data_IF_341993378972
#
_entry.id   IF_341993378972
#
_cell.length_a   1.000
_cell.length_b   1.000
_cell.length_c   1.000
_cell.angle_alpha   90.00
_cell.angle_beta   90.00
_cell.angle_gamma   90.00
#
_symmetry.space_group_name_H-M   'P 1'
#
loop_
_entity.id
_entity.type
_entity.pdbx_description
1 polymer ?
#
# COMPACT_ATOMS: atom_id res chain seq x y z
N UNK A 1 33.36 12.90 8.79
CA UNK A 1 32.46 13.77 8.41
C UNK A 1 32.48 14.32 7.30
N UNK A 2 31.96 13.90 6.52
CA UNK A 2 31.95 13.80 4.76
C UNK A 2 30.29 14.66 4.29
N UNK A 3 30.56 15.87 4.33
CA UNK A 3 28.80 16.45 3.92
C UNK A 3 28.38 16.02 2.96
N UNK A 4 27.51 15.66 2.65
CA UNK A 4 26.75 14.86 1.49
C UNK A 4 26.42 15.95 0.39
N UNK A 5 26.54 15.97 -0.92
CA UNK A 5 26.92 17.38 -2.13
C UNK A 5 25.40 17.87 -2.15
N UNK A 6 25.24 19.43 -2.12
CA UNK A 6 24.24 19.88 -2.02
C UNK A 6 23.10 19.74 -3.42
N UNK A 7 22.17 19.55 -3.06
CA UNK A 7 21.12 19.32 -4.45
C UNK A 7 21.35 20.17 -5.52
N UNK A 8 21.93 19.20 -6.58
CA UNK A 8 22.46 20.24 -8.02
C UNK A 8 21.14 19.87 -9.15
N UNK A 9 20.30 20.02 -8.58
CA UNK A 9 18.88 19.44 -9.32
C UNK A 9 18.94 21.36 -10.05
N UNK A 10 19.26 20.92 -11.85
CA UNK A 10 18.82 22.40 -12.39
C UNK A 10 17.22 22.25 -12.22
N UNK A 11 17.22 24.10 -11.94
CA UNK A 11 15.91 24.46 -12.08
C UNK A 11 14.72 24.33 -13.09
N UNK A 12 15.45 23.59 -14.24
CA UNK A 12 14.41 23.14 -15.75
C UNK A 12 14.42 21.27 -15.20
N UNK A 13 14.73 20.67 -14.61
CA UNK A 13 14.89 19.49 -14.43
C UNK A 13 13.39 18.85 -14.11
N UNK A 14 12.44 19.31 -12.86
CA UNK A 14 11.57 18.63 -12.57
C UNK A 14 10.21 18.96 -13.34
N UNK A 15 10.35 20.52 -14.24
CA UNK A 15 9.19 20.95 -15.20
C UNK A 15 9.54 19.52 -16.36
N UNK A 16 10.46 19.47 -16.66
CA UNK A 16 10.89 18.30 -17.89
C UNK A 16 11.09 17.15 -17.85
N UNK A 17 10.98 16.36 -16.58
CA UNK A 17 10.74 14.99 -15.83
C UNK A 17 9.01 14.88 -16.00
N UNK A 18 8.24 16.16 -15.15
CA UNK A 18 7.28 15.86 -15.40
C UNK A 18 6.20 15.37 -16.66
N UNK A 19 6.82 16.81 -17.94
CA UNK A 19 6.41 16.08 -19.24
C UNK A 19 6.85 15.07 -20.03
N UNK A 20 7.88 14.79 -19.23
CA UNK A 20 8.72 13.21 -20.08
C UNK A 20 7.48 12.38 -19.33
N UNK A 21 7.49 12.62 -18.15
CA UNK A 21 6.41 11.84 -17.72
C UNK A 21 4.70 11.41 -18.35
N UNK A 22 4.21 12.89 -18.64
CA UNK A 22 3.28 12.50 -19.40
C UNK A 22 3.27 11.87 -20.50
N UNK A 23 4.57 12.11 -21.26
CA UNK A 23 4.25 11.35 -22.79
C UNK A 23 4.74 10.08 -22.68
N UNK A 24 4.83 9.29 -21.50
CA UNK A 24 4.38 7.85 -21.33
C UNK A 24 3.40 7.32 -20.58
N UNK A 25 2.29 8.50 -20.78
CA UNK A 25 0.81 7.87 -20.31
C UNK A 25 0.51 7.96 -19.00
N UNK A 26 1.56 8.89 -18.01
CA UNK A 26 0.75 9.09 -16.60
C UNK A 26 0.82 10.22 -16.58
N UNK A 27 -0.77 9.99 -16.57
CA UNK A 27 -1.93 11.77 -16.28
C UNK A 27 -1.85 11.63 -14.95
N UNK A 28 -1.52 11.34 -14.40
CA UNK A 28 -1.87 11.46 -13.12
C UNK A 28 -0.67 12.61 -12.50
N UNK A 29 -0.87 13.53 -11.05
CA UNK A 29 0.01 14.54 -10.74
C UNK A 29 1.11 13.53 -10.01
N UNK A 30 2.28 13.81 -10.56
CA UNK A 30 3.26 13.86 -9.82
C UNK A 30 4.45 14.87 -9.22
N UNK A 31 5.01 14.97 -8.43
CA UNK A 31 6.45 15.94 -7.86
C UNK A 31 7.91 15.23 -7.84
N UNK A 32 8.46 15.95 -8.10
CA UNK A 32 9.91 15.07 -7.63
C UNK A 32 10.06 15.30 -5.62
N UNK A 33 10.62 14.31 -5.66
CA UNK A 33 11.05 13.76 -3.95
C UNK A 33 12.52 13.97 -3.76
N UNK A 34 13.41 13.55 -4.53
CA UNK A 34 14.47 13.42 -4.37
C UNK A 34 15.40 13.35 -6.06
N UNK A 35 16.49 13.67 -5.78
CA UNK A 35 17.56 13.40 -7.51
C UNK A 35 19.16 12.80 -6.50
N UNK A 36 19.56 12.53 -7.35
CA UNK A 36 20.97 12.00 -6.96
C UNK A 36 21.49 11.70 -8.50
N UNK A 37 23.33 11.27 -8.50
CA UNK A 37 23.74 10.90 -9.37
C UNK A 37 22.58 9.49 -10.36
N UNK A 38 22.21 9.18 -9.61
CA UNK A 38 21.86 7.48 -10.78
C UNK A 38 20.17 7.45 -10.75
N UNK A 39 19.37 8.10 -9.59
CA UNK A 39 17.86 8.10 -9.61
C UNK A 39 16.92 9.48 -9.51
N UNK A 40 16.14 9.50 -9.98
CA UNK A 40 15.24 10.49 -9.97
C UNK A 40 13.80 10.01 -9.32
N UNK A 41 13.71 10.05 -7.89
CA UNK A 41 12.60 9.63 -7.21
C UNK A 41 11.33 10.66 -7.27
N UNK A 42 10.05 10.07 -7.36
CA UNK A 42 8.66 11.10 -7.99
C UNK A 42 7.71 10.39 -7.08
N UNK A 43 7.01 11.27 -6.57
CA UNK A 43 5.77 10.48 -5.61
C UNK A 43 4.34 11.29 -6.00
N UNK A 44 3.21 10.74 -6.16
CA UNK A 44 1.91 11.11 -6.17
C UNK A 44 1.55 11.71 -5.17
N UNK A 45 1.99 11.37 -4.07
CA UNK A 45 1.43 11.60 -2.65
C UNK A 45 2.32 13.54 -1.98
N UNK A 46 1.18 13.89 -1.73
CA UNK A 46 2.17 15.62 -1.07
C UNK A 46 3.21 15.54 0.20
N UNK A 47 3.60 16.24 0.48
CA UNK A 47 4.46 16.75 1.37
C UNK A 47 3.25 16.22 2.49
N UNK A 48 4.00 15.44 3.94
CA UNK A 48 3.63 15.08 4.78
C UNK A 48 2.67 13.87 4.82
N UNK A 49 2.59 13.29 3.65
CA UNK A 49 1.26 12.26 3.67
C UNK A 49 1.24 10.98 4.74
N UNK A 50 3.08 10.54 4.64
CA UNK A 50 3.00 9.80 5.86
C UNK A 50 2.67 9.78 7.17
N UNK A 51 3.14 11.14 7.70
CA UNK A 51 2.93 11.58 8.66
C UNK A 51 1.36 11.65 9.21
N UNK A 52 0.25 12.12 8.23
CA UNK A 52 -0.81 12.35 8.62
C UNK A 52 -1.24 11.01 8.48
N UNK A 53 -0.71 9.98 7.51
CA UNK A 53 -1.39 8.61 7.16
C UNK A 53 -1.26 7.88 8.62
N UNK A 54 0.24 7.55 9.29
CA UNK A 54 0.36 7.11 10.64
C UNK A 54 -0.20 7.68 11.69
N UNK A 55 -0.61 9.43 11.93
CA UNK A 55 -1.54 9.88 12.80
C UNK A 55 -3.16 9.41 12.65
N UNK A 56 -3.40 9.09 11.19
CA UNK A 56 -4.60 8.07 11.10
C UNK A 56 -4.55 6.66 11.49
N UNK A 57 -3.51 6.26 11.47
CA UNK A 57 -3.14 4.88 12.13
C UNK A 57 -3.41 4.51 13.36
N UNK A 58 -3.02 5.84 13.99
CA UNK A 58 -3.27 5.69 15.42
C UNK A 58 -4.86 5.37 16.17
N UNK A 59 -5.47 6.10 15.44
CA UNK A 59 -6.88 6.59 15.65
C UNK A 59 -7.43 4.50 15.26
N UNK A 60 -6.88 3.86 14.65
CA UNK A 60 -7.52 3.14 13.67
C UNK A 60 -6.60 1.52 14.31
N UNK A 61 -6.09 1.69 16.12
CA UNK A 61 -5.74 0.27 16.17
C UNK A 61 -6.47 -1.08 15.84
N UNK A 62 -7.29 -1.27 16.04
CA UNK A 62 -7.87 -2.22 16.13
C UNK A 62 -7.91 -3.07 14.32
N UNK A 63 -7.05 -2.37 13.82
CA UNK A 63 -6.98 -2.97 12.67
C UNK A 63 -5.37 -3.83 12.10
N UNK A 64 -4.75 -3.37 13.24
CA UNK A 64 -3.78 -4.01 13.50
C UNK A 64 -3.44 -5.12 14.51
N UNK A 65 -4.59 -4.99 15.58
CA UNK A 65 -4.52 -5.62 16.63
C UNK A 65 -5.52 -7.18 16.12
N UNK A 66 -4.18 -8.45 16.09
CA UNK A 66 -4.21 -9.60 15.43
C UNK A 66 -5.98 -10.32 16.29
N UNK A 67 -5.90 -10.32 17.75
CA UNK A 67 -7.00 -11.10 18.00
C UNK A 67 -8.33 -10.18 17.23
N UNK A 68 -8.39 -8.81 17.32
CA UNK A 68 -9.51 -7.97 17.15
C UNK A 68 -9.89 -8.14 15.54
N UNK A 69 -8.89 -7.99 14.61
CA UNK A 69 -8.91 -8.58 13.37
C UNK A 69 -9.52 -10.01 13.36
N UNK A 70 -8.68 -10.94 13.94
CA UNK A 70 -9.73 -12.24 13.44
C UNK A 70 -11.15 -12.79 14.21
N UNK A 71 -11.31 -11.64 15.71
CA UNK A 71 -12.55 -12.15 16.28
C UNK A 71 -13.96 -11.19 15.30
N UNK A 72 -13.15 -10.30 13.95
CA UNK A 72 -14.49 -9.24 13.97
C UNK A 72 -14.15 -10.14 12.43
N UNK A 73 -13.43 -10.82 11.91
CA UNK A 73 -13.36 -11.69 10.01
C UNK A 73 -14.14 -12.69 10.35
N UNK A 74 -13.81 -13.61 11.72
CA UNK A 74 -14.68 -14.88 12.00
C UNK A 74 -16.14 -14.22 12.05
N UNK A 75 -16.43 -13.00 12.69
CA UNK A 75 -18.45 -12.77 12.78
C UNK A 75 -18.49 -12.11 11.47
N UNK A 76 -17.75 -11.51 10.68
CA UNK A 76 -18.19 -11.78 9.58
C UNK A 76 -18.61 -12.94 8.35
N UNK A 77 -17.56 -14.06 8.37
CA UNK A 77 -17.28 -15.11 8.14
C UNK A 77 -18.82 -15.82 8.07
N UNK A 78 -19.06 -16.15 9.39
CA UNK A 78 -20.28 -16.45 10.38
C UNK A 78 -21.48 -15.75 9.33
N UNK A 79 -21.61 -14.65 8.77
CA UNK A 79 -23.06 -14.24 8.35
C UNK A 79 -22.83 -14.15 6.47
N UNK A 80 -21.81 -15.02 5.99
CA UNK A 80 -22.03 -14.91 4.60
C UNK A 80 -21.03 -16.39 4.21
N UNK A 81 -21.59 -17.33 4.73
CA UNK A 81 -20.96 -18.76 4.79
C UNK A 81 -20.74 -19.07 2.70
N UNK A 82 -20.81 -18.90 1.90
CA UNK A 82 -20.85 -18.72 0.66
C UNK A 82 -20.03 -18.05 -0.19
N UNK A 83 -19.53 -17.04 0.93
CA UNK A 83 -18.43 -16.04 0.01
C UNK A 83 -16.98 -16.50 0.50
N UNK A 84 -15.78 -16.16 -0.37
CA UNK A 84 -14.37 -16.41 0.01
C UNK A 84 -14.09 -15.79 0.98
N UNK A 85 -13.04 -16.85 2.12
CA UNK A 85 -13.27 -16.02 3.29
C UNK A 85 -12.08 -15.19 3.24
N UNK A 86 -11.36 -14.13 1.88
CA UNK A 86 -10.47 -13.15 2.05
C UNK A 86 -11.70 -11.99 1.95
N UNK A 87 -12.82 -12.26 0.76
CA UNK A 87 -14.51 -11.35 0.86
C UNK A 87 -14.33 -11.11 2.39
N UNK A 88 -14.58 -12.06 2.98
CA UNK A 88 -15.15 -11.82 4.62
C UNK A 88 -14.04 -10.50 5.13
N UNK A 89 -12.61 -11.02 5.35
CA UNK A 89 -11.66 -10.25 6.13
C UNK A 89 -11.73 -9.33 5.21
N UNK A 90 -11.78 -8.73 4.01
CA UNK A 90 -11.76 -8.00 3.65
C UNK A 90 -13.27 -6.38 3.98
N UNK A 91 -14.34 -7.35 3.83
CA UNK A 91 -15.36 -6.66 4.42
C UNK A 91 -15.45 -6.26 5.99
N UNK A 92 -14.63 -6.91 6.97
CA UNK A 92 -14.54 -7.09 8.42
C UNK A 92 -13.73 -5.72 8.18
N UNK A 93 -12.49 -5.54 7.65
CA UNK A 93 -11.58 -4.56 7.71
C UNK A 93 -12.19 -2.86 6.86
N UNK A 94 -12.73 -3.05 6.31
CA UNK A 94 -13.83 -2.08 5.94
C UNK A 94 -15.37 -1.57 6.65
N UNK A 95 -15.67 -2.42 7.59
CA UNK A 95 -16.45 -2.26 8.95
C UNK A 95 -15.69 -1.33 9.81
N UNK A 96 -14.71 -2.07 10.25
CA UNK A 96 -13.80 -1.74 11.45
C UNK A 96 -13.13 -0.14 11.02
N UNK A 97 -12.75 0.32 9.73
CA UNK A 97 -12.12 1.39 9.10
C UNK A 97 -13.78 2.22 9.36
N UNK A 98 -15.08 1.89 8.89
CA UNK A 98 -15.96 3.04 8.93
C UNK A 98 -16.56 3.21 10.63
N UNK A 99 -16.38 2.19 11.35
CA UNK A 99 -16.71 2.58 12.86
C UNK A 99 -15.61 3.61 13.26
N UNK A 100 -14.72 3.75 12.86
CA UNK A 100 -13.45 3.97 13.21
C UNK A 100 -13.53 5.27 12.62
N UNK A 101 -14.26 6.10 11.23
CA UNK A 101 -14.29 7.48 10.65
C UNK A 101 -15.74 7.67 12.18
N UNK A 102 -16.48 6.72 11.80
CA UNK A 102 -17.38 7.57 12.46
C UNK A 102 -16.96 8.28 14.54
N UNK A 103 -16.76 7.01 14.96
CA UNK A 103 -15.99 7.10 16.01
C UNK A 103 -14.93 8.58 16.82
N UNK A 104 -13.88 8.53 15.49
CA UNK A 104 -12.93 9.53 15.30
C UNK A 104 -13.59 10.91 14.26
N UNK A 105 -14.81 11.34 13.94
CA UNK A 105 -15.19 11.69 12.94
C UNK A 105 -14.14 12.10 11.58
N UNK A 106 -13.31 11.05 11.36
CA UNK A 106 -12.22 10.66 10.79
C UNK A 106 -12.92 11.04 8.89
N UNK A 107 -12.54 12.45 7.81
CA UNK A 107 -13.03 12.77 6.99
C UNK A 107 -12.86 10.98 5.88
N UNK A 108 -14.19 10.63 5.06
CA UNK A 108 -14.04 9.73 4.21
C UNK A 108 -12.45 9.92 3.55
N UNK A 109 -12.31 10.82 2.77
CA UNK A 109 -11.23 11.41 2.01
C UNK A 109 -10.22 10.73 2.25
N UNK A 110 -10.41 10.77 3.87
CA UNK A 110 -8.65 9.80 4.33
C UNK A 110 -8.91 8.86 4.82
N UNK A 111 -10.33 8.56 5.19
CA UNK A 111 -10.44 6.87 5.08
C UNK A 111 -10.33 6.32 3.86
N UNK A 112 -10.17 6.98 2.78
CA UNK A 112 -9.88 6.09 1.35
C UNK A 112 -8.34 5.74 1.28
N UNK A 113 -7.55 6.47 2.12
CA UNK A 113 -5.92 6.51 2.15
C UNK A 113 -5.93 5.01 2.59
N UNK A 114 -6.45 4.47 3.53
CA UNK A 114 -6.28 3.44 4.18
C UNK A 114 -6.69 2.31 3.71
N UNK A 115 -8.05 2.44 2.99
CA UNK A 115 -8.97 1.83 2.01
C UNK A 115 -8.18 0.77 0.80
N UNK A 116 -7.09 1.91 0.67
CA UNK A 116 -6.41 1.16 -0.73
C UNK A 116 -4.84 0.61 -0.09
N UNK A 117 -4.96 0.33 1.10
CA UNK A 117 -3.96 -0.26 1.84
C UNK A 117 -4.41 -1.47 1.97
N UNK A 118 -5.99 -1.54 2.63
CA UNK A 118 -6.73 -2.76 2.85
C UNK A 118 -6.60 -3.68 1.18
N UNK A 119 -7.24 -2.90 0.26
CA UNK A 119 -7.22 -3.06 -0.85
C UNK A 119 -6.05 -4.19 -1.71
N UNK A 120 -4.69 -3.47 -1.39
CA UNK A 120 -3.24 -4.25 -1.43
C UNK A 120 -3.11 -5.39 -0.83
N UNK A 121 -3.39 -5.47 0.28
CA UNK A 121 -3.24 -6.81 1.21
C UNK A 121 -4.53 -7.48 1.30
N UNK A 122 -5.92 -6.94 0.70
CA UNK A 122 -6.95 -8.25 -0.41
C UNK A 122 -5.99 -9.20 -1.46
N UNK A 123 -5.55 -8.21 -2.57
CA UNK A 123 -4.81 -8.61 -3.63
C UNK A 123 -3.63 -9.72 -3.45
N UNK A 124 -2.19 -9.35 -1.93
CA UNK A 124 -2.01 -10.06 -1.90
C UNK A 124 -2.61 -11.83 -1.29
N UNK A 125 -3.59 -11.31 -0.21
CA UNK A 125 -4.58 -12.42 0.18
C UNK A 125 -4.84 -13.37 -1.20
N UNK A 126 -5.34 -12.74 -2.03
CA UNK A 126 -6.10 -13.57 -3.15
C UNK A 126 -5.02 -14.35 -4.27
N UNK A 127 -3.87 -13.67 -3.93
CA UNK A 127 -2.65 -14.24 -5.07
C UNK A 127 -2.62 -16.01 -3.77
N UNK A 128 -2.20 -15.90 -2.36
CA UNK A 128 -1.90 -16.75 -1.63
C UNK A 128 -2.62 -17.57 -1.23
N UNK A 129 -4.22 -17.40 -1.22
CA UNK A 129 -5.47 -18.19 -0.95
C UNK A 129 -5.81 -18.30 -2.26
N UNK A 130 -5.24 -18.66 -3.50
CA UNK A 130 -5.51 -19.35 -4.35
C UNK A 130 -7.25 -20.18 -5.00
N UNK A 131 -7.33 -21.30 -4.00
CA UNK A 131 -7.94 -22.08 -4.08
C UNK A 131 -9.75 -21.36 -3.96
N UNK A 132 -9.64 -20.01 -3.02
CA UNK A 132 -10.89 -19.24 -2.77
C UNK A 132 -11.67 -20.42 -1.58
N UNK A 133 -11.24 -20.27 -0.42
CA UNK A 133 -11.94 -21.10 -0.46
C UNK A 133 -13.27 -20.04 0.58
N UNK A 134 -14.53 -20.69 1.15
CA UNK A 134 -14.91 -20.59 1.09
C UNK A 134 -15.56 -20.16 3.12
N UNK A 135 -16.33 -19.34 3.35
CA UNK A 135 -16.41 -18.81 4.82
C UNK A 135 -17.21 -20.15 5.81
N UNK A 136 -17.75 -20.85 4.81
CA UNK A 136 -18.70 -22.06 5.56
C UNK A 136 -17.59 -23.15 5.68
N UNK A 137 -16.58 -23.44 5.05
CA UNK A 137 -15.90 -24.61 4.77
C UNK A 137 -14.64 -24.84 5.83
N UNK A 138 -14.92 -25.98 6.20
CA UNK A 138 -13.59 -26.60 7.04
C UNK A 138 -12.29 -26.65 6.01
N UNK A 139 -11.93 -25.51 6.30
CA UNK A 139 -10.40 -25.41 5.68
C UNK A 139 -9.47 -25.34 6.70
N UNK A 140 -8.29 -25.82 5.58
CA UNK A 140 -6.56 -26.01 6.24
C UNK A 140 -6.13 -25.42 4.80
N UNK A 141 -5.21 -24.46 4.83
CA UNK A 141 -4.20 -24.51 3.85
C UNK A 141 -3.40 -25.37 3.46
N UNK A 142 -3.49 -25.96 2.13
CA UNK A 142 -2.18 -26.55 1.49
C UNK A 142 -0.84 -25.95 1.54
N UNK A 143 0.15 -26.78 1.10
CA UNK A 143 1.32 -26.86 1.25
C UNK A 143 1.88 -25.41 0.79
N UNK A 144 1.41 -25.69 -0.41
CA UNK A 144 1.89 -24.46 -1.86
C UNK A 144 1.12 -23.25 -1.12
N UNK A 145 0.06 -22.91 -0.94
CA UNK A 145 -0.45 -21.91 -0.26
C UNK A 145 0.35 -20.88 1.35
N UNK A 146 0.87 -22.19 1.86
CA UNK A 146 2.11 -21.86 3.13
C UNK A 146 2.62 -20.85 2.31
N UNK A 147 3.77 -21.63 1.46
CA UNK A 147 4.58 -21.29 1.07
C UNK A 147 4.67 -20.31 0.11
N UNK A 148 3.35 -20.25 -0.92
CA UNK A 148 2.91 -18.67 -0.90
C UNK A 148 3.06 -17.31 -0.22
N UNK A 149 2.23 -17.57 0.85
CA UNK A 149 2.46 -16.86 2.32
C UNK A 149 3.75 -16.52 2.89
N UNK A 150 4.63 -17.34 2.77
CA UNK A 150 6.46 -17.30 3.32
C UNK A 150 6.53 -16.61 2.13
N UNK A 151 6.86 -16.48 1.49
CA UNK A 151 7.63 -15.81 0.00
C UNK A 151 7.15 -14.59 0.24
N UNK A 152 5.53 -14.17 -0.05
CA UNK A 152 5.05 -12.89 0.31
C UNK A 152 5.71 -11.98 1.24
N UNK A 153 5.65 -12.52 2.30
CA UNK A 153 6.57 -12.32 3.92
C UNK A 153 7.78 -11.69 3.61
N UNK A 154 8.51 -12.77 3.14
CA UNK A 154 10.05 -12.71 2.73
C UNK A 154 10.21 -11.27 1.28
N UNK A 155 9.78 -11.34 0.35
CA UNK A 155 9.37 -10.11 -0.30
C UNK A 155 8.67 -8.57 0.62
N UNK A 156 7.99 -8.54 1.77
CA UNK A 156 7.53 -7.47 2.12
C UNK A 156 8.95 -7.32 3.33
N UNK A 157 9.85 -7.98 3.95
CA UNK A 157 10.78 -7.77 4.83
C UNK A 157 12.25 -7.48 4.09
N UNK A 158 12.46 -7.69 2.95
CA UNK A 158 13.37 -7.79 2.04
C UNK A 158 14.02 -6.27 1.77
N UNK A 159 12.73 -5.67 2.08
CA UNK A 159 12.76 -3.91 1.48
C UNK A 159 12.85 -3.37 -0.03
N UNK A 160 12.59 -4.49 -0.72
CA UNK A 160 12.45 -5.07 -2.11
C UNK A 160 10.84 -3.52 -2.21
N UNK A 161 10.93 -2.59 -2.98
CA UNK A 161 10.10 -1.68 -3.33
C UNK A 161 8.94 -2.64 -3.87
N UNK A 162 8.08 -3.41 -3.50
CA UNK A 162 7.28 -4.21 -4.22
C UNK A 162 6.27 -3.48 -4.57
N UNK A 163 6.32 -2.22 -3.99
CA UNK A 163 4.92 -0.93 -5.26
C UNK A 163 5.86 0.01 -5.73
N UNK A 164 7.45 0.06 -5.94
CA UNK A 164 8.00 0.72 -6.75
C UNK A 164 8.01 0.84 -8.44
N UNK A 165 7.62 1.58 -8.58
CA UNK A 165 7.37 1.42 -10.02
C UNK A 165 8.49 2.00 -10.85
N UNK A 166 9.03 1.86 -11.99
CA UNK A 166 9.77 1.97 -12.58
C UNK A 166 9.49 2.67 -13.80
N UNK A 167 9.77 4.12 -13.99
CA UNK A 167 9.19 4.40 -15.26
C UNK A 167 10.16 4.96 -16.94
N UNK A 168 11.16 4.84 -16.07
CA UNK A 168 12.27 4.45 -17.32
C UNK A 168 13.44 5.31 -17.35
N UNK A 169 14.12 5.81 -18.22
CA UNK A 169 15.46 6.53 -17.67
C UNK A 169 15.26 8.41 -18.64
N UNK A 170 15.42 8.92 -17.42
CA UNK A 170 15.57 10.85 -18.20
C UNK A 170 16.94 11.07 -17.88
N UNK A 171 17.53 11.32 -18.65
CA UNK A 171 18.93 11.83 -18.72
C UNK A 171 19.77 11.74 -18.14
N UNK A 172 19.66 9.99 -18.48
CA UNK A 172 21.17 9.22 -17.66
C UNK A 172 20.32 9.02 -16.52
N UNK A 173 19.19 9.18 -15.30
CA UNK A 173 19.11 8.70 -14.24
C UNK A 173 17.62 7.76 -14.65
N UNK A 174 17.59 6.66 -13.80
CA UNK A 174 16.71 5.90 -13.24
C UNK A 174 15.42 6.46 -12.77
N UNK A 175 14.36 7.00 -13.51
CA UNK A 175 12.80 7.44 -12.86
C UNK A 175 11.89 6.42 -12.17
N UNK A 176 11.95 6.18 -10.99
CA UNK A 176 11.21 5.82 -9.80
C UNK A 176 10.16 6.22 -9.11
N UNK A 177 8.74 5.36 -8.98
CA UNK A 177 7.89 5.62 -8.35
C UNK A 177 8.22 5.83 -6.68
N UNK A 178 8.41 6.80 -5.54
CA UNK A 178 8.39 7.37 -4.13
C UNK A 178 6.77 6.77 -3.69
N UNK A 179 6.76 5.72 -2.55
CA UNK A 179 5.74 5.32 -1.82
C UNK A 179 6.17 5.53 -0.39
N UNK A 180 5.79 6.96 0.05
CA UNK A 180 6.42 7.56 1.07
C UNK A 180 5.41 6.83 2.53
N UNK A 181 4.57 5.86 2.42
CA UNK A 181 4.12 5.07 3.08
C UNK A 181 4.66 3.42 3.24
N UNK A 182 5.83 3.29 2.41
CA UNK A 182 6.42 1.81 3.02
C UNK A 182 8.19 1.93 3.78
N UNK A 183 7.76 3.16 4.46
CA UNK A 183 9.10 3.82 5.17
C UNK A 183 8.99 3.32 6.72
#
# INVERSE_FOLDING_TARGET
MTEAPADSTPPAFEPALLDWLRTRGIEESRRLVRVDADEALVSKFDPGFAARLHELLRLVPDLFDEATVVANTARVMASMPEEPRVTAWHTAMHQALAEAGERHAIPDLRLAEVRTGVDSVRAVLDAVLWTEPLCGDDYAPESGEIDAYREGLEALEDGRDIFTRYYGMFEGRAVRNHCPGAA
#
